data_IF_790493987622
#
_entry.id   IF_790493987622
#
_cell.length_a   1.000
_cell.length_b   1.000
_cell.length_c   1.000
_cell.angle_alpha   90.00
_cell.angle_beta   90.00
_cell.angle_gamma   90.00
#
_symmetry.space_group_name_H-M   'P 1'
#
loop_
_entity.id
_entity.type
_entity.pdbx_description
1 polymer ?
#
# COMPACT_ATOMS: atom_id res chain seq x y z
N UNK A 1 -14.96 14.60 -3.67
CA UNK A 1 -15.18 13.68 -5.37
C UNK A 1 -14.20 12.52 -4.97
N UNK A 2 -14.58 11.86 -5.81
CA UNK A 2 -13.77 10.30 -5.76
C UNK A 2 -13.38 10.21 -7.25
N UNK A 3 -11.68 9.90 -7.57
CA UNK A 3 -11.08 9.15 -8.30
C UNK A 3 -11.71 8.87 -10.13
N UNK A 4 -12.72 8.35 -9.47
CA UNK A 4 -13.91 7.56 -10.51
C UNK A 4 -14.73 8.68 -11.46
N UNK A 5 -15.28 9.33 -10.12
CA UNK A 5 -15.97 10.95 -10.71
C UNK A 5 -15.48 11.84 -11.83
N UNK A 6 -14.20 12.35 -10.78
CA UNK A 6 -13.37 13.14 -12.13
C UNK A 6 -13.59 12.44 -13.46
N UNK A 7 -12.68 10.78 -13.41
CA UNK A 7 -12.49 9.98 -14.47
C UNK A 7 -13.34 10.48 -15.65
N UNK A 8 -14.88 9.77 -15.13
CA UNK A 8 -16.32 10.06 -15.57
C UNK A 8 -16.25 11.60 -16.32
N UNK A 9 -16.10 12.50 -15.55
CA UNK A 9 -16.30 14.01 -16.26
C UNK A 9 -15.24 14.19 -17.12
N UNK A 10 -14.10 13.75 -17.09
CA UNK A 10 -13.00 13.87 -18.31
C UNK A 10 -13.30 13.05 -19.67
N UNK A 11 -13.91 12.13 -19.48
CA UNK A 11 -14.37 11.19 -20.52
C UNK A 11 -15.75 12.23 -21.15
N UNK A 12 -16.53 12.67 -20.46
CA UNK A 12 -17.30 13.41 -21.03
C UNK A 12 -17.32 14.59 -21.62
N UNK A 13 -16.22 15.90 -20.60
CA UNK A 13 -15.70 16.88 -21.18
C UNK A 13 -14.98 16.92 -22.48
N UNK A 14 -14.25 15.60 -22.91
CA UNK A 14 -13.35 15.71 -23.74
C UNK A 14 -13.51 14.33 -24.86
N UNK A 15 -15.01 14.14 -24.40
CA UNK A 15 -15.29 13.04 -25.74
C UNK A 15 -14.43 12.11 -25.81
N UNK A 16 -13.56 11.52 -24.87
CA UNK A 16 -13.02 10.19 -24.67
C UNK A 16 -13.75 9.00 -24.67
N UNK A 17 -12.91 7.86 -24.60
CA UNK A 17 -13.53 6.49 -23.99
C UNK A 17 -12.60 6.16 -22.87
N UNK A 18 -13.64 5.81 -21.79
CA UNK A 18 -13.04 5.46 -20.13
C UNK A 18 -11.49 5.02 -20.31
N UNK A 19 -10.99 4.18 -21.36
CA UNK A 19 -9.82 3.35 -21.07
C UNK A 19 -9.03 4.10 -22.00
N UNK A 20 -9.35 5.51 -22.53
CA UNK A 20 -8.08 6.44 -22.64
C UNK A 20 -8.09 7.43 -21.17
N UNK A 21 -8.38 7.52 -20.46
CA UNK A 21 -8.32 7.94 -19.16
C UNK A 21 -7.29 7.46 -18.37
N UNK A 22 -6.16 7.75 -18.27
CA UNK A 22 -5.57 6.97 -17.40
C UNK A 22 -5.32 7.62 -15.46
N UNK A 23 -4.84 7.26 -14.85
CA UNK A 23 -4.57 7.34 -13.63
C UNK A 23 -3.72 6.17 -12.73
N UNK A 24 -3.09 6.66 -11.62
CA UNK A 24 -1.77 6.36 -10.90
C UNK A 24 -2.54 5.82 -10.21
N UNK A 25 -3.50 5.71 -10.13
CA UNK A 25 -4.56 4.68 -8.83
C UNK A 25 -5.48 5.66 -7.89
N UNK A 26 -6.62 5.01 -7.12
CA UNK A 26 -7.12 5.32 -6.11
C UNK A 26 -6.81 6.76 -5.24
N UNK A 27 -7.46 7.71 -5.11
CA UNK A 27 -7.06 8.59 -3.92
C UNK A 27 -8.35 8.44 -2.63
N UNK A 28 -8.39 8.89 -2.04
CA UNK A 28 -9.72 9.12 -0.55
C UNK A 28 -10.30 10.04 -1.23
N UNK A 29 -12.08 10.04 -0.69
CA UNK A 29 -12.49 10.72 -1.55
C UNK A 29 -13.18 11.88 -0.02
N UNK A 30 -12.79 11.47 1.01
CA UNK A 30 -13.08 12.40 1.94
C UNK A 30 -11.40 13.19 2.36
N UNK A 31 -10.65 13.41 1.64
CA UNK A 31 -9.31 14.21 1.65
C UNK A 31 -9.08 14.88 0.48
N UNK A 32 -8.19 15.78 0.90
CA UNK A 32 -8.03 17.00 -0.30
C UNK A 32 -6.82 16.50 -1.22
N UNK A 33 -7.00 15.58 -1.90
CA UNK A 33 -5.85 15.00 -3.02
C UNK A 33 -5.30 15.86 -4.66
N UNK A 34 -4.32 15.43 -4.54
CA UNK A 34 -3.74 15.66 -5.68
C UNK A 34 -3.17 14.72 -6.56
N UNK A 35 -3.44 14.35 -7.94
CA UNK A 35 -3.23 13.31 -8.61
C UNK A 35 -2.94 13.92 -10.10
N UNK A 36 -2.14 12.66 -10.52
CA UNK A 36 -2.06 12.86 -12.07
C UNK A 36 -3.33 12.10 -13.21
N UNK A 37 -4.11 12.74 -14.03
CA UNK A 37 -4.73 12.38 -14.86
C UNK A 37 -4.36 12.01 -16.15
N UNK A 38 -4.28 11.45 -17.07
CA UNK A 38 -3.48 11.94 -18.44
C UNK A 38 -4.49 11.44 -19.36
N UNK A 39 -4.78 11.41 -20.18
CA UNK A 39 -5.80 11.98 -21.45
C UNK A 39 -5.18 11.45 -22.74
N UNK A 40 -5.25 9.95 -23.41
CA UNK A 40 -5.03 9.91 -24.45
C UNK A 40 -5.87 10.61 -25.78
N UNK A 41 -5.31 11.17 -26.14
CA UNK A 41 -5.63 12.51 -27.81
C UNK A 41 -5.52 11.53 -28.83
N UNK A 42 -6.39 10.89 -29.34
CA UNK A 42 -6.33 10.45 -30.87
C UNK A 42 -5.92 11.31 -32.28
N UNK A 43 -6.41 12.34 -32.23
CA UNK A 43 -6.78 13.17 -33.53
C UNK A 43 -6.33 14.81 -33.54
N UNK A 44 -5.92 15.24 -32.49
CA UNK A 44 -5.99 16.46 -32.23
C UNK A 44 -5.32 16.94 -31.04
N UNK A 45 -3.86 18.11 -31.47
CA UNK A 45 -3.41 18.53 -30.30
C UNK A 45 -4.12 19.69 -30.01
N UNK A 46 -5.10 19.37 -28.61
CA UNK A 46 -5.20 20.37 -27.83
C UNK A 46 -4.54 21.15 -27.60
N UNK A 47 -4.76 22.31 -27.09
CA UNK A 47 -4.02 23.79 -26.57
C UNK A 47 -4.39 23.52 -24.83
N UNK A 48 -3.26 23.12 -24.30
CA UNK A 48 -3.32 22.95 -22.98
C UNK A 48 -3.89 23.79 -22.17
N UNK A 49 -3.70 25.07 -21.93
CA UNK A 49 -4.15 25.94 -21.76
C UNK A 49 -5.83 26.09 -21.79
N UNK A 50 -5.98 25.76 -22.65
CA UNK A 50 -7.39 25.82 -23.17
C UNK A 50 -8.30 24.54 -22.36
N UNK A 51 -7.37 23.65 -22.44
CA UNK A 51 -7.97 22.15 -21.71
C UNK A 51 -7.96 22.35 -20.16
N UNK A 52 -7.11 23.05 -19.89
CA UNK A 52 -6.66 23.48 -18.43
C UNK A 52 -8.01 24.34 -18.05
N UNK A 53 -8.16 25.55 -18.70
CA UNK A 53 -9.40 26.17 -18.45
C UNK A 53 -10.94 25.21 -18.85
N UNK A 54 -10.93 24.89 -19.82
CA UNK A 54 -12.11 23.81 -19.92
C UNK A 54 -12.59 22.93 -18.55
N UNK A 55 -11.32 22.75 -17.58
CA UNK A 55 -11.40 20.99 -17.00
C UNK A 55 -11.81 21.89 -15.75
N UNK A 56 -11.32 23.38 -15.33
CA UNK A 56 -11.11 23.93 -14.27
C UNK A 56 -13.10 24.57 -13.96
N UNK A 57 -13.34 24.86 -15.48
CA UNK A 57 -14.86 25.82 -15.33
C UNK A 57 -15.92 25.08 -15.62
N UNK A 58 -15.97 23.66 -15.50
CA UNK A 58 -16.54 22.35 -15.68
C UNK A 58 -16.63 21.37 -14.68
N UNK A 59 -15.67 20.89 -13.76
CA UNK A 59 -15.12 19.95 -13.27
C UNK A 59 -14.86 20.92 -11.59
N UNK A 60 -15.67 20.33 -10.39
CA UNK A 60 -14.91 20.87 -9.34
C UNK A 60 -13.22 20.45 -8.91
N UNK A 61 -13.15 21.37 -9.26
CA UNK A 61 -11.15 20.57 -9.10
C UNK A 61 -10.26 21.78 -9.55
N UNK A 62 -8.94 21.97 -8.98
CA UNK A 62 -7.80 22.68 -9.29
C UNK A 62 -7.37 22.00 -10.04
N UNK A 63 -6.93 22.66 -11.22
CA UNK A 63 -6.08 22.37 -12.33
C UNK A 63 -4.64 22.56 -11.93
N UNK A 64 -3.63 22.22 -11.62
CA UNK A 64 -2.25 22.84 -11.25
C UNK A 64 -1.34 22.95 -12.16
N UNK A 65 -1.24 21.84 -13.73
CA UNK A 65 -0.22 22.16 -14.48
C UNK A 65 -1.17 20.88 -15.76
N UNK A 66 -1.25 21.23 -16.90
CA UNK A 66 -0.59 20.40 -17.85
C UNK A 66 0.24 20.38 -19.06
N UNK A 67 0.62 19.14 -19.60
CA UNK A 67 1.32 18.75 -20.48
C UNK A 67 1.37 17.80 -21.36
N UNK A 68 1.85 17.42 -22.59
CA UNK A 68 1.93 16.30 -23.49
C UNK A 68 2.95 15.65 -22.73
N UNK A 69 2.66 13.92 -23.25
CA UNK A 69 3.53 13.05 -22.53
C UNK A 69 3.30 11.89 -23.53
N UNK A 70 4.11 11.22 -23.93
CA UNK A 70 4.49 10.10 -24.60
C UNK A 70 3.62 8.60 -24.42
N UNK A 71 4.01 8.60 -23.04
CA UNK A 71 3.51 7.23 -22.20
C UNK A 71 1.74 7.54 -21.37
N UNK A 72 0.64 7.14 -21.84
CA UNK A 72 -0.47 6.71 -20.55
C UNK A 72 -0.14 6.73 -19.65
N UNK A 73 -0.54 7.41 -18.05
CA UNK A 73 -0.18 7.33 -16.93
C UNK A 73 -1.05 5.98 -16.63
N UNK A 74 -0.74 5.25 -16.00
CA UNK A 74 -1.26 3.65 -15.34
C UNK A 74 -0.68 3.76 -14.04
N UNK A 75 -1.63 2.34 -13.31
CA UNK A 75 -1.36 2.02 -12.01
C UNK A 75 -0.34 1.63 -11.85
N UNK A 76 0.74 1.27 -11.25
CA UNK A 76 2.35 1.52 -10.68
C UNK A 76 3.31 2.78 -11.86
N UNK A 77 2.87 3.64 -12.02
CA UNK A 77 3.77 4.43 -12.55
C UNK A 77 4.28 5.17 -11.28
N UNK A 78 3.51 5.40 -10.02
CA UNK A 78 3.30 6.04 -9.11
C UNK A 78 4.70 5.18 -8.14
N UNK A 79 6.12 5.92 -8.02
CA UNK A 79 6.54 5.78 -7.23
C UNK A 79 6.08 5.73 -5.57
N UNK A 80 5.08 6.87 -5.09
CA UNK A 80 4.39 6.86 -4.22
C UNK A 80 3.34 7.81 -3.54
N UNK A 81 2.83 8.01 -2.49
CA UNK A 81 2.33 9.63 -2.21
C UNK A 81 3.13 10.07 -0.99
N UNK A 82 2.90 11.59 -1.09
CA UNK A 82 2.98 12.19 0.14
C UNK A 82 1.85 12.62 1.24
N UNK A 83 2.14 12.74 2.15
CA UNK A 83 0.78 13.03 3.12
C UNK A 83 1.06 13.98 4.16
N UNK A 84 0.24 14.47 4.14
CA UNK A 84 0.22 16.00 5.60
C UNK A 84 -1.26 15.59 6.20
N UNK A 85 -1.02 15.24 7.48
CA UNK A 85 -2.30 14.73 7.98
C UNK A 85 -2.45 15.70 9.48
N UNK A 86 -3.26 16.53 10.01
CA UNK A 86 -3.48 17.22 11.11
C UNK A 86 -3.97 15.78 11.85
N UNK A 87 -3.54 15.62 12.83
CA UNK A 87 -4.21 14.79 14.09
C UNK A 87 -4.43 15.99 15.76
N UNK A 88 -6.22 16.29 15.04
CA UNK A 88 -6.72 17.14 16.33
C UNK A 88 -7.35 16.31 17.19
N UNK A 89 -8.14 17.55 18.00
CA UNK A 89 -9.18 16.74 19.23
C UNK A 89 -8.15 16.15 20.42
N UNK A 90 -6.67 16.39 20.53
CA UNK A 90 -5.66 15.58 21.15
C UNK A 90 -6.61 16.14 22.62
N UNK A 91 -6.78 14.57 23.50
CA UNK A 91 -7.05 14.63 25.24
C UNK A 91 -5.84 14.57 25.72
N UNK A 92 -4.96 15.64 25.82
CA UNK A 92 -4.10 15.77 25.88
C UNK A 92 -3.36 17.04 25.76
N UNK A 93 -2.26 17.48 27.30
CA UNK A 93 -1.61 18.63 27.37
C UNK A 93 -0.69 18.24 25.72
N UNK A 94 -0.41 19.77 25.12
CA UNK A 94 0.51 20.19 24.42
C UNK A 94 1.98 19.28 24.31
N UNK A 95 2.59 19.91 25.25
CA UNK A 95 4.04 19.18 25.73
C UNK A 95 3.78 17.90 25.77
N UNK A 96 2.41 16.77 26.65
CA UNK A 96 2.68 15.65 26.50
C UNK A 96 2.19 14.90 25.46
N UNK A 97 1.63 15.83 24.47
CA UNK A 97 1.43 15.20 23.19
C UNK A 97 2.40 15.26 22.40
N UNK A 98 3.21 16.21 22.27
CA UNK A 98 4.46 16.26 21.36
C UNK A 98 5.66 15.35 22.11
N UNK A 99 5.63 15.35 23.06
CA UNK A 99 6.82 14.19 23.93
C UNK A 99 6.49 12.33 23.04
N UNK A 100 4.94 12.78 23.09
CA UNK A 100 4.64 11.07 22.75
C UNK A 100 5.12 10.77 21.25
N UNK A 101 4.63 12.37 20.43
CA UNK A 101 4.75 12.30 18.99
C UNK A 101 6.02 11.74 18.74
N UNK A 102 6.98 12.31 19.35
CA UNK A 102 8.61 12.52 19.04
C UNK A 102 9.30 10.90 20.11
N UNK A 103 8.97 10.39 20.70
CA UNK A 103 9.28 9.21 21.18
C UNK A 103 8.33 7.94 19.94
N UNK A 104 7.25 7.82 19.63
CA UNK A 104 7.01 6.98 18.67
C UNK A 104 7.73 7.12 17.02
N UNK A 105 7.69 8.53 16.72
CA UNK A 105 8.84 8.66 15.29
C UNK A 105 9.91 8.36 15.69
N UNK A 106 10.71 8.30 16.61
CA UNK A 106 12.30 8.03 16.94
C UNK A 106 12.05 6.55 17.31
N UNK A 107 11.00 5.61 17.50
CA UNK A 107 10.83 4.10 17.20
C UNK A 107 11.05 3.87 15.94
N UNK A 108 9.86 4.85 15.31
CA UNK A 108 9.69 4.35 13.78
C UNK A 108 11.04 4.49 13.05
N UNK A 109 12.02 5.79 13.27
CA UNK A 109 12.99 5.85 12.60
C UNK A 109 13.75 4.93 12.95
N UNK A 110 13.99 4.48 13.87
CA UNK A 110 14.94 2.85 14.25
C UNK A 110 14.26 1.91 13.95
N UNK A 111 13.78 1.41 13.68
CA UNK A 111 12.76 0.18 13.50
C UNK A 111 12.18 -0.07 12.02
N UNK A 112 11.18 0.82 11.89
CA UNK A 112 10.37 1.16 10.81
C UNK A 112 8.96 0.69 11.18
N UNK A 113 8.13 0.86 10.54
CA UNK A 113 6.44 0.19 10.99
C UNK A 113 6.46 -1.06 9.96
N UNK A 114 5.74 -2.11 10.43
CA UNK A 114 5.18 -3.38 9.76
C UNK A 114 4.20 -3.12 8.78
N UNK A 115 4.36 -3.34 7.28
CA UNK A 115 3.24 -2.60 6.61
C UNK A 115 2.38 -3.84 6.04
N UNK A 116 1.89 -3.68 7.18
CA UNK A 116 0.40 -4.39 6.89
C UNK A 116 -0.72 -3.80 6.36
N UNK A 117 -1.17 -4.92 5.32
CA UNK A 117 -2.57 -4.14 4.75
C UNK A 117 -3.39 -3.64 5.99
N UNK A 118 -4.62 -2.95 5.51
CA UNK A 118 -5.25 -2.11 6.86
C UNK A 118 -6.75 -3.00 6.30
N UNK A 119 -7.37 -2.59 7.18
CA UNK A 119 -9.49 -3.52 7.03
C UNK A 119 -9.90 -2.81 6.05
N UNK A 120 -9.28 -1.84 5.26
CA UNK A 120 -10.34 -1.97 3.69
C UNK A 120 -10.08 -2.32 2.94
N UNK A 121 -8.69 -3.08 3.04
CA UNK A 121 -8.74 -4.66 1.86
C UNK A 121 -9.31 -5.92 2.48
N UNK A 122 -8.94 -6.11 3.85
CA UNK A 122 -9.51 -7.06 4.37
C UNK A 122 -10.98 -7.47 4.66
N UNK A 123 -11.66 -6.26 4.34
CA UNK A 123 -13.07 -5.96 4.23
C UNK A 123 -13.16 -6.09 6.30
N UNK A 124 -14.82 -5.05 6.44
CA UNK A 124 -15.02 -5.29 7.65
C UNK A 124 -14.86 -6.02 8.17
N UNK A 125 -14.05 -6.87 9.45
CA UNK A 125 -13.84 -8.00 10.67
C UNK A 125 -13.24 -8.95 9.22
N UNK A 126 -12.78 -8.65 8.53
CA UNK A 126 -11.97 -9.59 7.38
C UNK A 126 -12.85 -10.53 6.59
N UNK A 127 -14.27 -9.94 6.83
CA UNK A 127 -14.59 -10.78 5.50
C UNK A 127 -14.68 -10.48 3.88
N UNK A 128 -13.77 -10.08 3.70
CA UNK A 128 -12.73 -10.18 1.99
C UNK A 128 -11.66 -10.99 2.25
N UNK A 129 -11.13 -11.18 2.96
CA UNK A 129 -10.42 -12.35 3.55
C UNK A 129 -10.95 -13.65 3.14
N UNK A 130 -12.10 -14.16 4.11
CA UNK A 130 -13.00 -15.34 4.41
C UNK A 130 -13.20 -15.64 3.05
N UNK A 131 -13.81 -14.29 2.28
CA UNK A 131 -14.44 -14.88 0.78
C UNK A 131 -13.54 -15.01 -0.05
N UNK A 132 -12.44 -14.77 0.01
CA UNK A 132 -11.29 -15.38 -1.06
C UNK A 132 -10.73 -16.61 -0.82
N UNK A 133 -10.79 -16.90 0.32
CA UNK A 133 -10.68 -17.97 1.27
C UNK A 133 -12.11 -18.85 0.52
N UNK A 134 -13.40 -19.29 0.71
CA UNK A 134 -14.64 -19.90 0.33
C UNK A 134 -14.23 -19.78 -1.22
N UNK A 135 -13.89 -18.87 -1.61
CA UNK A 135 -13.66 -19.16 -3.24
C UNK A 135 -12.77 -19.79 -3.97
N UNK A 136 -11.87 -19.75 -3.14
CA UNK A 136 -10.40 -20.22 -3.69
C UNK A 136 -10.77 -22.20 -2.94
N UNK A 137 -11.34 -22.48 -2.22
CA UNK A 137 -11.87 -23.65 -2.11
C UNK A 137 -13.08 -24.46 -2.77
N UNK A 138 -13.89 -23.00 -3.09
CA UNK A 138 -15.50 -23.60 -3.86
C UNK A 138 -16.50 -23.44 -3.01
N UNK A 139 -16.23 -23.29 -2.16
CA UNK A 139 -17.55 -22.54 -1.09
C UNK A 139 -18.27 -21.55 -2.02
N UNK A 140 -17.60 -20.51 -2.41
CA UNK A 140 -18.49 -19.80 -2.70
C UNK A 140 -18.46 -19.49 -4.33
N UNK A 141 -19.06 -18.75 -4.94
CA UNK A 141 -18.89 -18.35 -6.39
C UNK A 141 -19.20 -17.00 -6.56
N UNK A 142 -18.59 -16.03 -7.10
CA UNK A 142 -18.84 -14.74 -7.92
C UNK A 142 -18.58 -14.73 -9.60
N UNK A 143 -19.38 -14.53 -10.03
CA UNK A 143 -19.47 -14.54 -11.41
C UNK A 143 -19.18 -13.27 -11.82
N UNK A 144 -18.52 -12.15 -11.16
CA UNK A 144 -17.91 -10.97 -11.80
C UNK A 144 -16.33 -11.65 -11.26
N UNK A 145 -15.51 -11.73 -12.39
CA UNK A 145 -14.06 -12.37 -12.58
C UNK A 145 -13.32 -11.12 -11.44
N UNK A 146 -13.35 -9.83 -11.68
CA UNK A 146 -12.81 -9.00 -11.30
C UNK A 146 -12.83 -9.19 -9.71
N UNK A 147 -14.12 -9.19 -9.19
CA UNK A 147 -14.02 -9.09 -7.80
C UNK A 147 -13.67 -10.37 -7.19
N UNK A 148 -13.85 -11.77 -7.63
CA UNK A 148 -13.15 -12.85 -7.54
C UNK A 148 -11.76 -12.47 -7.26
N UNK A 149 -11.10 -12.29 -7.90
CA UNK A 149 -9.48 -11.63 -7.92
C UNK A 149 -8.92 -10.54 -6.80
N UNK A 150 -10.18 -9.89 -6.91
CA UNK A 150 -9.77 -9.14 -6.06
C UNK A 150 -9.85 -9.69 -4.34
N UNK A 151 -10.93 -10.69 -3.87
CA UNK A 151 -11.13 -11.22 -3.12
C UNK A 151 -9.90 -12.36 -2.51
N UNK A 152 -9.93 -13.07 -3.43
CA UNK A 152 -8.57 -13.94 -3.15
C UNK A 152 -7.24 -13.08 -3.11
N UNK A 153 -7.14 -12.04 -3.57
CA UNK A 153 -6.13 -11.35 -3.33
C UNK A 153 -6.18 -10.62 -1.89
N UNK A 154 -7.34 -10.33 -1.44
CA UNK A 154 -7.35 -9.99 0.31
C UNK A 154 -7.02 -10.88 0.83
N UNK A 155 -7.44 -12.35 0.73
CA UNK A 155 -6.89 -13.70 1.00
C UNK A 155 -5.54 -13.73 1.53
N UNK A 156 -4.77 -13.41 0.13
CA UNK A 156 -3.03 -14.17 -0.11
C UNK A 156 -2.40 -12.26 1.23
N UNK A 157 -3.48 -11.17 1.03
CA UNK A 157 -3.25 -10.12 1.91
C UNK A 157 -3.37 -10.71 3.40
N UNK A 158 -4.43 -11.14 4.05
CA UNK A 158 -4.35 -11.91 5.03
C UNK A 158 -2.85 -12.16 5.53
N UNK A 159 -2.43 -13.54 4.32
CA UNK A 159 -1.15 -14.02 4.95
C UNK A 159 -0.16 -13.23 5.16
N UNK A 160 0.11 -12.48 4.60
CA UNK A 160 1.21 -11.59 4.17
C UNK A 160 1.06 -10.58 5.39
N UNK A 161 -0.13 -10.22 6.22
CA UNK A 161 -0.25 -9.81 7.59
C UNK A 161 -0.15 -10.83 8.50
N UNK A 162 -0.17 -12.22 8.60
CA UNK A 162 -0.16 -13.07 9.40
C UNK A 162 1.41 -13.39 9.49
N UNK A 163 2.57 -13.11 8.34
CA UNK A 163 3.82 -13.53 8.08
C UNK A 163 4.40 -12.22 9.05
N UNK A 164 3.67 -11.31 8.67
CA UNK A 164 4.50 -9.69 9.63
C UNK A 164 4.33 -9.64 11.05
N UNK A 165 2.96 -10.08 11.31
CA UNK A 165 2.53 -10.30 13.00
C UNK A 165 3.72 -11.77 13.84
N UNK A 166 3.77 -12.69 12.89
CA UNK A 166 4.94 -13.71 13.33
C UNK A 166 6.08 -13.11 13.77
N UNK A 167 6.38 -12.34 12.78
CA UNK A 167 7.81 -11.71 13.16
C UNK A 167 8.29 -10.93 14.21
N UNK A 168 6.88 -10.04 14.06
CA UNK A 168 6.82 -9.29 15.58
C UNK A 168 7.37 -10.12 16.63
N UNK A 169 6.08 -11.33 16.70
CA UNK A 169 6.00 -12.13 18.12
C UNK A 169 6.96 -12.79 18.01
N UNK A 170 7.66 -13.39 17.39
CA UNK A 170 9.10 -13.97 17.50
C UNK A 170 10.07 -13.26 17.79
N UNK A 171 10.07 -11.78 17.50
CA UNK A 171 10.88 -10.86 18.15
C UNK A 171 12.13 -11.19 16.86
N UNK A 172 11.76 -11.18 15.45
CA UNK A 172 12.40 -11.59 14.09
C UNK A 172 12.48 -10.08 13.56
N UNK A 173 11.40 -8.99 13.75
CA UNK A 173 11.32 -8.12 13.34
C UNK A 173 12.60 -7.17 12.88
N UNK A 174 12.73 -6.75 13.62
CA UNK A 174 13.84 -5.35 13.71
C UNK A 174 15.28 -6.41 13.06
N UNK A 175 15.22 -7.61 12.60
CA UNK A 175 16.17 -8.06 12.16
C UNK A 175 16.24 -9.03 10.96
N UNK A 176 16.86 -9.07 10.00
CA UNK A 176 17.07 -10.16 8.78
C UNK A 176 17.47 -11.68 9.43
N UNK A 177 16.69 -12.12 8.64
CA UNK A 177 17.40 -13.79 9.12
C UNK A 177 17.29 -14.46 8.03
N UNK A 178 18.55 -15.89 8.53
CA UNK A 178 19.14 -16.52 7.50
C UNK A 178 17.62 -16.86 6.43
N UNK A 179 18.09 -16.50 5.13
CA UNK A 179 17.14 -17.28 4.43
C UNK A 179 16.30 -16.22 4.00
N UNK A 180 15.97 -15.00 4.43
CA UNK A 180 15.01 -14.07 4.05
C UNK A 180 15.03 -13.55 2.55
N UNK A 181 14.02 -12.78 2.12
CA UNK A 181 14.53 -12.43 0.44
C UNK A 181 13.80 -11.23 0.61
N UNK A 182 14.81 -10.22 0.53
CA UNK A 182 15.28 -8.60 0.83
C UNK A 182 14.85 -7.64 -0.44
N UNK A 183 14.19 -6.70 -0.24
CA UNK A 183 14.00 -5.38 -1.47
C UNK A 183 14.56 -4.80 -0.87
N UNK A 184 15.67 -4.03 -2.11
CA UNK A 184 16.38 -2.62 -2.02
C UNK A 184 15.39 -1.82 -2.43
N UNK A 185 15.66 -0.40 -1.66
CA UNK A 185 14.47 0.07 -1.71
C UNK A 185 14.78 1.34 -2.88
N UNK A 186 16.10 1.67 -3.19
CA UNK A 186 16.83 2.43 -4.54
C UNK A 186 15.88 1.89 -6.03
N UNK A 187 16.54 0.15 -6.34
CA UNK A 187 16.51 -0.56 -6.85
C UNK A 187 14.85 -1.40 -7.39
N UNK A 188 14.61 -1.54 -6.40
CA UNK A 188 13.21 -2.47 -6.53
C UNK A 188 13.84 -3.92 -6.88
N UNK A 189 15.07 -4.04 -6.31
CA UNK A 189 15.48 -5.85 -6.96
C UNK A 189 14.87 -6.59 -5.63
N UNK A 190 14.78 -7.93 -5.96
CA UNK A 190 14.68 -9.03 -4.47
C UNK A 190 15.56 -9.97 -5.23
N UNK A 191 16.03 -10.06 -3.70
CA UNK A 191 17.19 -11.39 -3.87
C UNK A 191 16.78 -12.26 -2.69
N UNK A 192 17.34 -13.77 -2.90
CA UNK A 192 17.40 -14.51 -1.62
C UNK A 192 18.77 -14.32 -1.04
N UNK A 193 18.64 -13.96 0.61
CA UNK A 193 19.95 -13.90 1.32
C UNK A 193 20.19 -15.37 2.31
N UNK A 194 21.43 -15.78 1.78
CA UNK A 194 21.66 -16.71 3.20
C UNK A 194 21.81 -17.04 4.36
N UNK A 195 22.82 -15.96 4.59
CA UNK A 195 23.16 -14.84 5.93
C UNK A 195 22.88 -13.12 5.75
N UNK A 196 22.63 -12.74 7.31
CA UNK A 196 22.16 -11.44 6.83
C UNK A 196 24.28 -10.67 6.56
N UNK A 197 24.70 -10.70 7.19
CA UNK A 197 26.20 -10.17 7.22
C UNK A 197 26.12 -8.81 7.07
N UNK A 198 26.80 -8.15 6.26
CA UNK A 198 26.58 -6.80 6.37
C UNK A 198 25.32 -6.11 6.07
N UNK A 199 24.35 -6.60 5.31
CA UNK A 199 23.42 -6.39 4.76
C UNK A 199 22.33 -6.21 5.96
N UNK A 200 22.49 -6.22 7.27
CA UNK A 200 22.07 -5.75 8.53
C UNK A 200 22.14 -4.53 8.86
N UNK A 201 23.48 -4.15 8.46
CA UNK A 201 24.07 -2.84 8.39
C UNK A 201 22.90 -1.72 7.14
N UNK A 202 22.43 -2.39 6.23
CA UNK A 202 21.81 -1.59 5.38
C UNK A 202 20.83 -1.69 5.47
N UNK A 203 19.64 -2.86 6.22
CA UNK A 203 18.60 -2.99 6.73
C UNK A 203 18.37 -1.86 8.06
N UNK A 204 19.12 -1.94 8.96
CA UNK A 204 19.21 -0.60 10.48
C UNK A 204 19.32 0.82 9.40
N UNK A 205 20.25 1.10 8.42
CA UNK A 205 19.77 2.44 7.56
C UNK A 205 18.84 2.50 7.02
N UNK A 206 17.88 1.65 6.50
CA UNK A 206 16.61 1.54 5.94
C UNK A 206 16.70 1.30 4.22
N UNK A 207 17.70 1.49 4.12
CA UNK A 207 18.01 0.66 2.44
C UNK A 207 17.32 0.01 1.88
N UNK A 208 17.55 -1.26 2.64
CA UNK A 208 16.96 -2.74 2.35
C UNK A 208 15.98 -3.01 3.63
N UNK A 209 15.21 -3.99 3.17
CA UNK A 209 13.84 -4.87 4.04
C UNK A 209 13.89 -6.15 3.71
N UNK A 210 13.44 -6.91 4.36
CA UNK A 210 12.60 -8.21 4.47
C UNK A 210 11.62 -8.14 3.76
N UNK A 211 10.85 -9.39 2.53
CA UNK A 211 9.97 -8.96 2.48
C UNK A 211 8.84 -10.21 2.99
N UNK A 212 7.79 -9.93 2.55
CA UNK A 212 6.49 -10.56 2.95
C UNK A 212 5.99 -11.77 1.91
N UNK A 213 5.31 -12.66 2.25
CA UNK A 213 4.85 -13.51 1.09
C UNK A 213 3.29 -12.90 0.86
N UNK A 214 3.55 -13.36 -0.91
CA UNK A 214 2.03 -13.13 -0.72
C UNK A 214 1.82 -14.35 -2.08
N UNK A 215 1.68 -15.79 -0.99
CA UNK A 215 1.64 -16.79 -1.52
C UNK A 215 1.15 -17.08 -3.03
N UNK A 216 1.92 -17.51 -3.98
CA UNK A 216 1.57 -18.33 -5.15
C UNK A 216 2.62 -19.45 -6.12
N UNK A 217 2.49 -19.51 -7.16
CA UNK A 217 3.83 -20.66 -7.84
C UNK A 217 4.46 -19.68 -8.10
N UNK A 218 4.32 -18.18 -8.76
CA UNK A 218 5.84 -17.64 -9.02
C UNK A 218 5.97 -16.68 -8.31
N UNK A 219 5.96 -17.29 -6.56
CA UNK A 219 6.40 -16.42 -5.27
C UNK A 219 8.06 -17.04 -5.36
N UNK A 220 8.83 -15.71 -5.07
CA UNK A 220 9.89 -16.16 -4.60
C UNK A 220 10.29 -16.88 -3.52
N UNK A 221 10.95 -18.12 -3.62
CA UNK A 221 10.64 -18.65 -1.81
C UNK A 221 11.90 -18.21 -0.96
N UNK A 222 11.32 -17.96 0.25
CA UNK A 222 12.65 -17.74 0.87
C UNK A 222 13.23 -18.76 1.47
N UNK A 223 14.29 -19.44 2.29
CA UNK A 223 14.98 -20.72 2.59
C UNK A 223 15.18 -20.57 4.25
N UNK A 224 15.87 -21.24 4.89
CA UNK A 224 16.24 -21.78 6.41
C UNK A 224 14.93 -20.82 7.06
N UNK A 225 15.68 -20.26 8.36
CA UNK A 225 14.45 -19.44 9.18
C UNK A 225 13.32 -19.06 8.62
N UNK A 226 13.86 -17.91 7.61
CA UNK A 226 12.64 -17.27 6.88
C UNK A 226 11.60 -18.01 6.38
N UNK A 227 12.34 -19.61 5.42
CA UNK A 227 11.76 -20.24 4.76
C UNK A 227 10.71 -21.44 5.36
N UNK A 228 11.24 -21.77 6.57
CA UNK A 228 10.30 -22.81 7.70
C UNK A 228 9.01 -21.74 7.95
N UNK A 229 9.41 -20.48 8.51
CA UNK A 229 8.44 -19.70 9.17
C UNK A 229 6.94 -19.39 7.96
N UNK A 230 7.59 -18.86 6.95
CA UNK A 230 6.77 -19.35 5.59
C UNK A 230 6.00 -20.42 5.24
N UNK A 231 7.08 -21.68 5.55
CA UNK A 231 6.12 -23.13 5.25
C UNK A 231 4.85 -23.20 6.48
N UNK A 232 5.78 -23.19 7.72
CA UNK A 232 4.47 -23.05 8.67
C UNK A 232 3.10 -22.46 8.52
N UNK A 233 2.96 -20.81 8.17
CA UNK A 233 1.88 -20.09 7.65
C UNK A 233 1.57 -21.09 6.77
N UNK A 234 2.12 -21.13 5.58
CA UNK A 234 1.02 -21.95 4.42
C UNK A 234 0.57 -23.48 5.23
N UNK A 235 1.27 -23.90 5.59
CA UNK A 235 0.21 -25.53 6.13
C UNK A 235 -0.70 -25.18 6.88
N UNK A 236 -0.71 -24.56 7.89
CA UNK A 236 -1.66 -23.70 8.42
C UNK A 236 -2.98 -23.15 8.03
N UNK A 237 -2.39 -22.42 6.38
CA UNK A 237 -3.59 -21.74 5.97
C UNK A 237 -4.43 -22.53 5.08
N UNK A 238 -4.50 -24.19 5.43
CA UNK A 238 -4.86 -25.03 3.84
C UNK A 238 -4.69 -24.75 2.89
N UNK A 239 -3.92 -23.85 2.40
CA UNK A 239 -3.90 -23.59 0.75
C UNK A 239 -2.78 -24.66 0.14
N UNK A 240 -2.82 -24.66 -0.97
CA UNK A 240 -2.48 -25.88 -1.32
C UNK A 240 -1.80 -25.48 -3.40
N UNK A 241 -0.91 -25.66 -3.91
CA UNK A 241 -0.77 -25.12 -5.25
C UNK A 241 -1.92 -25.63 -6.32
N UNK A 242 -2.23 -26.53 -5.89
CA UNK A 242 -3.45 -27.21 -6.95
C UNK A 242 -4.61 -26.29 -6.69
N UNK A 243 -5.12 -25.22 -5.62
CA UNK A 243 -6.02 -24.40 -5.16
C UNK A 243 -5.41 -22.98 -5.81
N UNK A 244 -4.27 -23.10 -5.77
CA UNK A 244 -3.92 -21.90 -6.10
C UNK A 244 -3.18 -21.76 -7.96
N UNK A 245 -3.21 -22.55 -8.36
CA UNK A 245 -3.16 -23.00 -9.79
C UNK A 245 -4.66 -23.17 -10.64
N UNK A 246 -5.38 -23.53 -10.00
CA UNK A 246 -7.18 -23.72 -10.68
C UNK A 246 -7.56 -22.05 -10.68
N UNK A 247 -6.92 -21.42 -9.52
CA UNK A 247 -7.50 -20.39 -9.44
C UNK A 247 -6.62 -18.89 -9.95
N UNK A 248 -6.04 -19.54 -11.01
CA UNK A 248 -4.62 -18.52 -11.65
C UNK A 248 -4.27 -17.84 -10.51
N UNK A 249 -3.86 -17.66 -9.42
CA UNK A 249 -3.31 -17.34 -8.39
C UNK A 249 -1.78 -17.22 -8.66
N UNK A 250 -0.88 -16.31 -8.73
CA UNK A 250 0.46 -15.96 -9.19
C UNK A 250 1.35 -16.23 -8.21
N UNK A 251 0.98 -15.73 -7.03
CA UNK A 251 2.08 -14.89 -5.97
C UNK A 251 3.29 -14.09 -6.04
N UNK A 252 3.42 -13.35 -5.44
CA UNK A 252 4.62 -12.17 -5.74
C UNK A 252 5.05 -11.93 -3.73
N UNK A 253 5.84 -11.06 -3.70
CA UNK A 253 6.98 -10.62 -2.22
C UNK A 253 5.75 -9.19 -2.40
N UNK A 254 6.17 -8.70 -1.10
CA UNK A 254 5.78 -7.26 -0.49
C UNK A 254 7.05 -6.97 0.07
N UNK A 255 7.22 -5.67 0.25
CA UNK A 255 7.88 -5.04 1.45
C UNK A 255 7.61 -5.28 2.86
N UNK A 256 8.17 -5.82 3.32
CA UNK A 256 7.21 -6.04 5.22
C UNK A 256 7.40 -5.05 5.77
N UNK A 257 8.31 -3.65 5.58
CA UNK A 257 8.83 -2.68 6.50
C UNK A 257 8.25 -1.64 5.72
N UNK A 258 7.89 -0.05 5.94
CA UNK A 258 7.71 0.88 5.69
C UNK A 258 8.63 1.47 6.80
N UNK A 259 9.75 2.83 6.23
CA UNK A 259 10.74 3.60 6.70
C UNK A 259 10.99 5.35 6.26
N UNK A 260 9.46 5.35 6.46
CA UNK A 260 8.66 6.90 6.43
C UNK A 260 9.89 7.72 6.98
N UNK A 261 10.31 8.55 6.11
CA UNK A 261 10.50 10.02 7.12
C UNK A 261 9.78 10.90 7.52
N UNK A 262 9.20 11.31 8.47
CA UNK A 262 8.30 11.79 9.41
C UNK A 262 8.52 13.59 9.55
N UNK A 263 8.30 14.15 9.34
CA UNK A 263 8.60 15.38 10.20
C UNK A 263 7.22 15.71 10.68
N UNK A 264 7.60 16.46 12.17
CA UNK A 264 6.28 16.82 13.29
C UNK A 264 6.30 18.35 13.05
N UNK A 265 5.09 18.76 13.09
CA UNK A 265 4.52 20.24 13.25
C UNK A 265 3.71 20.86 14.39
N UNK A 266 3.98 21.58 15.59
CA UNK A 266 3.01 21.79 16.26
C UNK A 266 2.01 22.52 15.70
N UNK A 267 0.69 22.65 15.10
CA UNK A 267 -0.33 23.62 15.21
C UNK A 267 -1.38 23.88 15.83
N UNK A 268 -2.43 24.97 15.32
CA UNK A 268 -3.27 25.41 16.86
C UNK A 268 -4.48 24.57 17.09
N UNK A 269 -4.73 23.44 15.87
CA UNK A 269 -6.07 22.79 16.19
C UNK A 269 -4.98 21.33 16.57
N UNK A 270 -4.02 20.88 16.75
CA UNK A 270 -3.42 19.64 17.51
C UNK A 270 -1.48 19.49 16.22
N UNK A 271 -1.37 18.32 16.08
CA UNK A 271 -0.25 18.56 15.23
C UNK A 271 -0.56 17.66 14.01
N UNK A 272 1.00 17.96 13.36
CA UNK A 272 0.64 17.73 11.84
C UNK A 272 1.57 16.99 11.78
N UNK A 273 1.82 15.97 10.64
CA UNK A 273 2.39 14.74 10.36
C UNK A 273 2.51 14.88 8.85
N UNK A 274 4.04 15.48 8.26
CA UNK A 274 3.74 15.12 6.95
C UNK A 274 5.21 13.81 6.29
N UNK A 275 4.60 13.33 6.14
CA UNK A 275 5.60 11.66 5.70
C UNK A 275 5.38 11.65 4.28
N UNK A 276 6.29 10.64 3.05
CA UNK A 276 5.92 9.83 2.23
C UNK A 276 6.35 8.25 2.48
N UNK A 277 4.98 7.24 1.66
CA UNK A 277 4.98 6.27 1.78
C UNK A 277 5.29 6.22 -0.06
N UNK A 278 6.19 4.76 -0.11
CA UNK A 278 6.20 4.09 -1.08
C UNK A 278 5.00 3.49 -1.57
N UNK A 279 4.63 3.16 -3.12
CA UNK A 279 3.48 2.21 -3.75
C UNK A 279 3.33 1.34 -2.61
N UNK A 280 2.12 1.39 -2.21
CA UNK A 280 1.66 -0.06 -1.35
C UNK A 280 1.58 -0.08 0.05
N UNK A 281 2.47 1.25 0.53
CA UNK A 281 2.20 1.50 1.76
C UNK A 281 0.58 2.01 1.96
N UNK A 282 0.13 2.20 3.37
CA UNK A 282 -0.92 2.80 3.91
C UNK A 282 -0.90 3.81 4.79
N UNK A 283 -1.16 5.11 4.44
CA UNK A 283 -1.09 6.09 5.94
C UNK A 283 -1.86 5.40 7.29
N UNK A 284 -2.94 4.72 7.00
CA UNK A 284 -3.42 4.88 8.36
C UNK A 284 -2.80 3.40 9.14
N UNK A 285 -1.51 2.53 8.60
CA UNK A 285 -0.81 1.95 9.16
C UNK A 285 0.24 2.88 9.89
N UNK A 286 0.81 3.73 9.04
CA UNK A 286 1.35 4.61 10.23
C UNK A 286 0.58 5.64 11.12
N UNK A 287 -0.56 6.10 10.77
CA UNK A 287 -1.38 6.78 11.91
C UNK A 287 -1.95 5.74 13.34
N UNK A 288 -2.06 4.33 12.45
CA UNK A 288 -2.32 3.72 13.96
C UNK A 288 -1.41 3.76 14.88
N UNK A 289 -0.06 4.08 14.73
CA UNK A 289 0.95 3.60 15.88
C UNK A 289 0.68 5.33 16.70
N UNK A 290 0.06 6.15 15.96
CA UNK A 290 0.32 7.80 17.03
C UNK A 290 -1.56 7.94 17.61
N UNK A 291 -2.28 6.86 16.99
CA UNK A 291 -3.78 7.60 16.98
C UNK A 291 -4.05 6.26 18.74
N UNK A 292 -3.34 5.37 18.21
CA UNK A 292 -4.03 3.80 18.71
C UNK A 292 -5.34 3.52 18.87
N UNK A 293 -5.88 4.19 17.77
CA UNK A 293 -7.81 4.09 17.65
C UNK A 293 -7.90 2.74 17.53
N UNK A 294 -8.89 2.31 18.28
CA UNK A 294 -9.07 0.51 18.11
C UNK A 294 -10.47 0.89 17.11
N UNK A 295 -9.89 0.70 15.68
CA UNK A 295 -11.03 0.57 14.85
C UNK A 295 -10.65 -1.18 14.82
N UNK A 296 -11.49 -2.17 15.61
CA UNK A 296 -11.47 -3.27 14.99
C UNK A 296 -11.32 -4.36 16.35
N UNK A 297 -11.24 -4.13 17.73
CA UNK A 297 -11.08 -5.29 18.87
C UNK A 297 -11.90 -5.07 19.42
N UNK A 298 -13.01 -5.69 19.13
CA UNK A 298 -14.44 -6.76 19.88
C UNK A 298 -14.54 -7.22 19.00
#
# INVERSE_FOLDING_TARGET
MTTREVQMQLVELFHLRPQMIGTGGLKDKDARATQVFSLQLEKEKIDTEKAVRSVAGSIDVRVNWAKYHDTKFRAGHLIGNSFKVLISDIKVSRGKALHRVNRITDRIHSIGIPNFYGEQRMGRRGKNAKAGWDILHGEKNVGNRWLSRYLISAYQSHLCNRYLAERVERDIYDRLVPGDIIEDHGTGERTLIHEPGDLQQRYLNGEISFTAPMFGPKMIRASREAGILEAEIYAESGLSNKLLKRNRVTGTRRRGRLTPRIEIEAKKRGIQLSFTLHKGGFATTLLREFMKTSHGQR
#
